data_IF_751664185194
#
_entry.id   IF_751664185194
#
_cell.length_a   1.000
_cell.length_b   1.000
_cell.length_c   1.000
_cell.angle_alpha   90.00
_cell.angle_beta   90.00
_cell.angle_gamma   90.00
#
_symmetry.space_group_name_H-M   'P 1'
#
loop_
_entity.id
_entity.type
_entity.pdbx_description
1 polymer ?
#
# COMPACT_ATOMS: atom_id res chain seq x y z
N UNK A 1 -19.97 -1.39 -21.19
CA UNK A 1 -19.33 -2.74 -21.36
C UNK A 1 -18.82 -3.12 -20.15
N UNK A 2 -18.40 -4.54 -19.27
CA UNK A 2 -17.71 -5.11 -18.81
C UNK A 2 -16.46 -5.42 -19.55
N UNK A 3 -15.35 -5.07 -19.46
CA UNK A 3 -14.56 -5.48 -20.18
C UNK A 3 -14.16 -7.14 -19.44
N UNK A 4 -14.54 -7.86 -20.37
CA UNK A 4 -14.20 -9.24 -19.79
C UNK A 4 -12.74 -9.24 -19.92
N UNK A 5 -11.73 -10.06 -18.83
CA UNK A 5 -10.72 -10.30 -19.10
C UNK A 5 -10.78 -11.36 -19.94
N UNK A 6 -10.28 -11.43 -21.47
CA UNK A 6 -10.20 -12.76 -22.28
C UNK A 6 -8.58 -13.82 -21.87
N UNK A 7 -9.01 -14.89 -20.90
CA UNK A 7 -7.85 -15.81 -20.27
C UNK A 7 -7.09 -16.60 -21.14
N UNK A 8 -6.05 -15.99 -21.92
CA UNK A 8 -5.40 -16.89 -23.02
C UNK A 8 -4.50 -17.19 -22.29
N UNK A 9 -4.26 -18.58 -21.98
CA UNK A 9 -3.50 -19.28 -21.06
C UNK A 9 -2.41 -19.80 -22.46
N UNK A 10 -2.30 -19.67 -23.48
CA UNK A 10 -1.17 -19.90 -24.58
C UNK A 10 -0.32 -18.75 -24.26
N UNK A 11 -1.02 -17.35 -24.33
CA UNK A 11 -0.25 -15.90 -24.42
C UNK A 11 0.40 -16.13 -22.84
N UNK A 12 -0.04 -16.30 -21.56
CA UNK A 12 0.60 -16.47 -20.32
C UNK A 12 1.31 -17.22 -20.68
N UNK A 13 1.38 -18.55 -20.88
CA UNK A 13 2.69 -19.92 -21.01
C UNK A 13 3.83 -19.16 -21.41
N UNK A 14 3.75 -18.15 -23.00
CA UNK A 14 4.08 -18.14 -23.64
C UNK A 14 5.83 -16.83 -23.11
N UNK A 15 4.64 -15.93 -22.36
CA UNK A 15 5.39 -14.64 -21.49
C UNK A 15 5.61 -14.91 -20.30
N UNK A 16 5.64 -16.14 -19.58
CA UNK A 16 5.77 -16.33 -18.21
C UNK A 16 7.04 -16.54 -17.92
N UNK A 17 8.37 -15.52 -17.70
CA UNK A 17 9.58 -15.83 -17.48
C UNK A 17 9.62 -15.27 -16.35
N UNK A 18 10.72 -15.57 -15.41
CA UNK A 18 11.18 -14.70 -14.28
C UNK A 18 12.00 -13.38 -14.94
N UNK A 19 11.60 -12.22 -13.59
CA UNK A 19 12.14 -11.32 -14.56
C UNK A 19 12.02 -10.15 -13.23
N UNK A 20 11.95 -8.65 -13.18
CA UNK A 20 11.87 -7.92 -12.10
C UNK A 20 10.58 -7.40 -12.67
N UNK A 21 10.27 -7.04 -11.66
CA UNK A 21 8.62 -6.40 -11.07
C UNK A 21 8.67 -4.97 -11.81
N UNK A 22 7.76 -4.88 -13.46
CA UNK A 22 7.71 -3.60 -13.54
C UNK A 22 6.54 -2.95 -13.42
N UNK A 23 6.40 -2.56 -12.04
CA UNK A 23 5.37 -1.88 -11.37
C UNK A 23 5.72 -0.29 -11.39
N UNK A 24 6.62 0.22 -12.04
CA UNK A 24 6.66 1.63 -12.19
C UNK A 24 7.62 2.18 -13.05
N UNK A 25 7.82 2.97 -13.43
CA UNK A 25 9.16 3.23 -14.91
C UNK A 25 9.68 4.56 -14.50
N UNK A 26 11.27 4.79 -14.36
CA UNK A 26 12.14 3.97 -14.27
C UNK A 26 11.94 2.80 -12.47
N UNK A 27 12.18 1.66 -13.18
CA UNK A 27 12.12 0.84 -11.75
C UNK A 27 13.09 0.64 -10.87
N UNK A 28 12.93 0.77 -9.23
CA UNK A 28 13.91 0.86 -8.86
C UNK A 28 15.48 0.16 -8.35
N UNK A 29 15.69 -0.60 -9.31
CA UNK A 29 16.96 -1.59 -9.84
C UNK A 29 17.57 -0.54 -10.78
N UNK A 30 17.13 0.55 -11.12
CA UNK A 30 17.72 1.57 -12.05
C UNK A 30 18.47 2.10 -10.92
N UNK A 31 17.90 2.76 -9.96
CA UNK A 31 18.70 3.56 -8.95
C UNK A 31 19.92 3.26 -9.02
N UNK A 32 20.88 4.54 -8.12
CA UNK A 32 22.56 4.50 -8.14
C UNK A 32 22.91 5.42 -7.15
N UNK A 33 23.79 5.25 -7.07
CA UNK A 33 24.36 6.39 -5.77
C UNK A 33 24.66 7.79 -6.53
N UNK A 34 24.67 8.02 -7.79
CA UNK A 34 24.74 9.10 -8.41
C UNK A 34 23.75 10.38 -8.07
N UNK A 35 22.70 10.24 -7.36
CA UNK A 35 21.79 11.09 -7.52
C UNK A 35 22.14 11.67 -5.78
N UNK A 36 22.27 12.98 -5.42
CA UNK A 36 22.36 13.97 -4.30
C UNK A 36 21.67 14.95 -3.92
N UNK A 37 22.00 15.47 -2.50
CA UNK A 37 21.57 16.31 -2.09
C UNK A 37 20.78 17.52 -3.48
N UNK A 38 21.96 17.72 -3.87
CA UNK A 38 21.90 18.70 -5.11
C UNK A 38 21.08 18.74 -6.14
N UNK A 39 20.96 17.23 -6.52
CA UNK A 39 19.43 16.88 -7.35
C UNK A 39 18.40 17.16 -6.88
N UNK A 40 17.92 16.88 -5.82
CA UNK A 40 16.82 16.70 -4.82
C UNK A 40 16.71 18.13 -4.96
N UNK A 41 17.38 18.95 -4.35
CA UNK A 41 17.21 20.30 -3.73
C UNK A 41 16.68 21.26 -5.35
N UNK A 42 17.54 20.92 -6.28
CA UNK A 42 16.89 21.45 -7.69
C UNK A 42 15.88 20.53 -8.42
N UNK A 43 15.49 19.61 -7.61
CA UNK A 43 13.72 19.26 -8.05
C UNK A 43 12.76 19.92 -7.53
N UNK A 44 13.07 19.75 -5.77
CA UNK A 44 12.18 21.07 -5.39
C UNK A 44 11.88 21.98 -5.51
N UNK A 45 12.98 22.80 -5.70
CA UNK A 45 13.16 24.31 -6.45
C UNK A 45 12.20 24.34 -7.54
N UNK A 46 12.32 23.59 -8.49
CA UNK A 46 11.99 23.46 -9.88
C UNK A 46 9.86 23.25 -9.54
N UNK A 47 9.61 21.98 -8.93
CA UNK A 47 8.45 21.79 -8.20
C UNK A 47 8.06 23.14 -7.38
N UNK A 48 8.69 23.88 -6.79
CA UNK A 48 7.98 25.13 -5.95
C UNK A 48 7.33 26.20 -7.06
N UNK A 49 8.52 26.14 -8.03
CA UNK A 49 8.28 27.05 -9.56
C UNK A 49 7.18 27.10 -10.12
N UNK A 50 7.10 25.88 -10.31
CA UNK A 50 5.43 25.28 -11.15
C UNK A 50 4.38 25.19 -9.91
N UNK A 51 4.53 25.24 -9.15
CA UNK A 51 3.44 25.20 -7.87
C UNK A 51 2.85 24.14 -8.18
N UNK A 52 3.72 22.35 -8.66
CA UNK A 52 2.74 21.76 -8.44
C UNK A 52 2.40 21.39 -7.32
N UNK A 53 1.05 20.13 -6.91
CA UNK A 53 0.67 19.67 -6.00
C UNK A 53 1.27 18.57 -5.62
N UNK A 54 1.40 18.08 -4.73
CA UNK A 54 1.75 17.43 -4.07
C UNK A 54 1.11 15.86 -3.49
N UNK A 55 1.91 14.68 -3.73
CA UNK A 55 1.61 13.41 -3.16
C UNK A 55 2.70 13.19 -1.83
N UNK A 56 2.34 13.17 -0.47
CA UNK A 56 3.33 12.69 0.39
C UNK A 56 3.11 11.19 0.45
N UNK A 57 4.02 10.45 0.52
CA UNK A 57 4.29 9.16 1.56
C UNK A 57 4.84 8.75 2.54
N UNK A 58 4.66 8.57 3.78
CA UNK A 58 5.46 8.50 4.97
C UNK A 58 5.45 6.96 5.16
N UNK A 59 6.29 6.63 5.39
CA UNK A 59 6.83 5.53 5.67
C UNK A 59 7.01 5.39 7.84
N UNK A 60 6.34 4.13 7.70
CA UNK A 60 6.17 3.82 9.38
C UNK A 60 7.02 2.37 8.93
N UNK A 61 8.20 1.70 9.49
CA UNK A 61 8.79 1.15 9.58
C UNK A 61 8.24 -0.05 11.05
N UNK A 62 7.78 0.05 11.65
CA UNK A 62 7.51 -1.34 13.03
C UNK A 62 6.05 -0.96 12.87
N UNK A 63 6.49 -2.81 13.48
CA UNK A 63 5.40 -3.89 13.19
C UNK A 63 5.77 -4.71 14.87
N UNK A 64 4.33 -4.79 15.20
CA UNK A 64 4.40 -5.90 16.71
C UNK A 64 4.67 -6.98 16.41
N UNK A 65 4.52 -7.82 15.08
CA UNK A 65 4.70 -8.91 14.36
C UNK A 65 5.60 -9.56 13.44
N UNK A 66 6.15 -10.41 13.52
CA UNK A 66 6.94 -10.62 12.14
C UNK A 66 5.86 -11.72 11.85
N UNK A 67 5.56 -11.46 9.79
CA UNK A 67 4.80 -12.20 9.28
C UNK A 67 5.87 -12.48 7.86
N UNK A 68 6.17 -13.86 7.87
CA UNK A 68 7.07 -14.59 7.71
C UNK A 68 7.11 -14.56 5.73
N UNK A 69 5.64 -13.98 4.98
CA UNK A 69 5.85 -13.77 3.90
C UNK A 69 7.07 -12.55 3.53
N UNK A 70 6.51 -11.53 4.47
CA UNK A 70 6.95 -10.09 4.47
C UNK A 70 8.21 -9.48 3.85
N UNK A 71 8.29 -8.82 2.87
CA UNK A 71 9.67 -8.45 2.26
C UNK A 71 9.54 -6.25 1.70
N UNK A 72 8.83 -6.22 3.35
CA UNK A 72 8.81 -4.53 3.20
C UNK A 72 10.45 -4.40 4.12
N UNK A 73 10.83 -2.62 4.25
CA UNK A 73 11.83 -2.43 5.39
C UNK A 73 11.02 -2.38 6.36
N UNK A 74 11.19 -2.58 7.38
CA UNK A 74 10.54 -2.97 9.11
C UNK A 74 11.81 -3.30 10.33
N UNK A 75 10.68 -3.00 11.02
CA UNK A 75 11.42 -3.32 12.66
C UNK A 75 10.66 -3.73 13.11
N UNK A 76 10.87 -5.12 13.82
CA UNK A 76 9.79 -5.72 14.35
C UNK A 76 10.40 -5.77 16.38
N UNK A 77 9.29 -4.69 16.53
CA UNK A 77 9.19 -4.99 18.12
C UNK A 77 8.00 -4.62 18.84
N UNK A 78 8.34 -5.11 20.05
CA UNK A 78 6.62 -4.73 21.01
C UNK A 78 7.24 -3.57 21.56
N UNK A 79 8.33 -2.85 22.26
CA UNK A 79 8.45 -1.90 22.67
C UNK A 79 8.22 -0.73 21.70
N UNK A 80 6.83 -0.07 21.89
CA UNK A 80 6.31 1.26 21.42
C UNK A 80 7.33 2.52 21.30
N UNK A 81 8.29 3.07 22.97
CA UNK A 81 9.16 3.83 22.75
C UNK A 81 9.93 3.80 21.46
N UNK A 82 10.15 2.71 20.94
CA UNK A 82 11.64 2.65 20.19
C UNK A 82 10.86 3.89 18.51
N UNK A 83 9.43 3.87 18.65
CA UNK A 83 9.59 5.08 17.69
C UNK A 83 9.81 6.60 17.89
N UNK A 84 9.61 6.75 18.81
CA UNK A 84 10.15 8.20 19.18
C UNK A 84 11.33 8.63 18.53
N UNK A 85 12.40 8.18 18.60
CA UNK A 85 13.81 8.47 17.96
C UNK A 85 13.97 9.11 16.36
N UNK A 86 12.81 7.59 15.83
CA UNK A 86 12.22 7.54 14.31
C UNK A 86 11.65 8.55 14.11
N UNK A 87 10.40 9.02 14.82
CA UNK A 87 9.59 10.13 14.35
C UNK A 87 10.55 11.44 14.81
N UNK A 88 11.10 11.57 15.70
CA UNK A 88 12.05 13.14 15.65
C UNK A 88 12.88 13.26 14.53
N UNK A 89 13.55 12.04 13.85
CA UNK A 89 14.40 12.20 12.83
C UNK A 89 13.24 12.13 10.99
N UNK A 90 12.20 11.88 11.34
CA UNK A 90 10.91 11.86 10.13
C UNK A 90 10.61 13.14 10.15
N UNK A 91 10.71 13.91 11.73
CA UNK A 91 10.10 15.56 11.65
C UNK A 91 11.28 16.19 11.20
N UNK A 92 12.39 16.21 11.43
CA UNK A 92 13.32 16.99 10.43
C UNK A 92 13.45 16.65 9.55
N UNK A 93 13.26 15.60 8.82
CA UNK A 93 13.24 15.77 7.29
C UNK A 93 12.37 16.29 7.12
N UNK A 94 10.74 16.22 7.90
CA UNK A 94 9.99 16.90 7.07
C UNK A 94 10.28 18.22 7.01
N UNK A 95 10.51 18.67 8.02
CA UNK A 95 10.55 20.56 7.76
C UNK A 95 12.19 20.78 6.87
N UNK A 96 13.13 20.24 7.28
CA UNK A 96 13.99 20.03 5.82
C UNK A 96 13.25 20.41 4.24
N UNK A 97 12.49 19.42 3.63
CA UNK A 97 12.22 19.23 2.52
C UNK A 97 10.85 20.34 2.89
N UNK A 98 10.09 20.46 3.69
CA UNK A 98 9.05 21.63 3.61
C UNK A 98 9.21 23.21 3.48
N UNK A 99 10.83 23.27 3.59
CA UNK A 99 11.19 24.82 3.41
C UNK A 99 11.85 25.12 2.40
N UNK A 100 11.72 24.25 0.89
CA UNK A 100 12.19 24.48 -0.50
C UNK A 100 10.77 24.73 -0.84
N UNK A 101 9.85 24.04 -0.38
CA UNK A 101 8.12 24.11 -1.08
C UNK A 101 7.66 25.62 -1.08
N UNK A 102 6.35 25.93 -1.49
CA UNK A 102 5.59 27.21 -1.00
C UNK A 102 4.59 26.31 -0.69
N UNK A 103 4.20 27.51 0.24
CA UNK A 103 2.83 27.11 0.82
C UNK A 103 1.64 27.16 -0.17
N UNK A 104 1.38 26.93 -1.37
CA UNK A 104 0.80 27.17 -1.73
C UNK A 104 0.48 26.10 -2.66
N UNK A 105 1.57 25.23 -2.97
CA UNK A 105 1.34 23.80 -3.13
C UNK A 105 0.68 22.94 -2.36
N UNK A 106 -0.62 22.96 -2.71
CA UNK A 106 -1.68 21.69 -2.13
C UNK A 106 -0.60 19.85 -1.46
N UNK A 107 -1.24 19.24 -0.66
CA UNK A 107 -0.98 18.29 -0.83
C UNK A 107 -2.07 17.26 -1.02
N UNK A 108 -2.88 16.94 -2.64
CA UNK A 108 -3.61 16.31 -2.71
C UNK A 108 -3.34 15.20 -2.08
N UNK A 109 -2.27 14.56 -2.10
CA UNK A 109 -2.66 12.98 -1.83
C UNK A 109 -1.59 13.00 -0.57
N UNK A 110 -1.97 12.08 0.69
CA UNK A 110 -1.24 11.36 1.84
C UNK A 110 -1.46 9.68 1.82
N UNK A 111 -0.51 9.41 2.05
CA UNK A 111 -0.17 7.77 2.44
C UNK A 111 0.63 7.18 3.73
N UNK A 112 0.13 6.96 4.71
CA UNK A 112 0.98 6.19 5.39
C UNK A 112 0.90 4.79 5.36
N UNK A 113 2.36 4.33 5.16
CA UNK A 113 2.49 2.58 4.65
C UNK A 113 3.60 2.17 5.02
N UNK A 114 4.12 1.12 4.99
CA UNK A 114 5.27 0.63 5.33
C UNK A 114 5.63 -0.95 6.27
N UNK A 115 5.35 -0.92 7.58
CA UNK A 115 5.57 -1.40 8.72
C UNK A 115 3.88 -1.38 9.02
N UNK A 116 3.77 -1.17 10.14
CA UNK A 116 2.40 -0.94 10.62
C UNK A 116 2.18 1.00 11.06
N UNK A 117 1.33 1.30 10.41
CA UNK A 117 1.73 3.00 10.94
C UNK A 117 0.45 2.68 11.84
N UNK A 118 -0.51 2.13 12.25
CA UNK A 118 -1.29 1.78 13.43
C UNK A 118 -0.30 0.87 14.52
N UNK A 119 0.97 1.02 14.66
CA UNK A 119 1.85 0.88 15.31
C UNK A 119 1.92 1.68 16.60
N UNK A 120 1.96 2.89 15.77
CA UNK A 120 2.28 4.05 16.86
C UNK A 120 1.08 4.81 17.79
N UNK A 121 1.60 5.33 18.85
CA UNK A 121 0.13 5.88 20.20
C UNK A 121 -0.79 6.95 18.80
N UNK A 122 -1.81 7.00 19.48
CA UNK A 122 -2.61 8.20 19.12
C UNK A 122 -2.18 8.96 19.42
N UNK A 123 -1.13 9.50 20.35
CA UNK A 123 -0.57 10.75 20.47
C UNK A 123 0.53 11.10 19.24
N UNK A 124 1.20 9.91 19.30
CA UNK A 124 2.38 9.94 18.46
C UNK A 124 1.88 10.44 16.88
N UNK A 125 0.39 9.74 16.40
CA UNK A 125 -0.21 9.82 15.05
C UNK A 125 -1.02 11.55 15.03
N UNK A 126 -0.97 11.71 16.10
CA UNK A 126 -1.64 13.30 16.34
C UNK A 126 -0.59 14.74 16.02
N UNK A 127 0.76 14.03 16.86
CA UNK A 127 2.22 14.95 16.70
C UNK A 127 2.13 14.99 15.39
N UNK A 128 2.71 14.20 14.67
CA UNK A 128 3.32 13.41 13.26
C UNK A 128 2.35 14.38 12.10
N UNK A 129 1.07 13.96 12.65
CA UNK A 129 -0.01 14.85 11.07
C UNK A 129 -0.09 16.23 11.56
N UNK A 130 0.31 16.73 13.00
CA UNK A 130 0.51 18.07 13.23
C UNK A 130 1.90 18.86 12.80
N UNK A 131 2.54 18.01 13.01
CA UNK A 131 4.27 18.36 12.45
C UNK A 131 4.26 18.42 10.44
N UNK A 132 3.17 17.46 10.11
CA UNK A 132 2.85 17.39 8.84
C UNK A 132 2.30 18.61 8.37
N UNK A 133 1.33 19.25 8.65
CA UNK A 133 0.47 20.37 8.28
C UNK A 133 1.44 21.67 8.29
N UNK A 134 2.27 21.83 9.68
CA UNK A 134 2.96 22.57 9.77
C UNK A 134 3.95 22.98 8.92
N UNK A 135 4.32 21.80 8.23
CA UNK A 135 5.07 21.94 6.83
C UNK A 135 4.86 21.89 5.63
N UNK A 136 3.94 21.70 5.70
CA UNK A 136 3.07 21.23 4.28
C UNK A 136 1.36 21.90 4.27
N UNK A 137 1.31 21.62 2.98
CA UNK A 137 -0.47 22.63 3.27
C UNK A 137 -1.60 21.50 2.82
N UNK A 138 -1.88 20.48 4.10
CA UNK A 138 -2.99 19.48 3.58
C UNK A 138 -3.95 20.45 3.72
N UNK A 139 -4.85 20.04 2.78
CA UNK A 139 -6.21 20.00 2.69
C UNK A 139 -6.86 19.42 4.23
N UNK A 140 -7.60 20.78 4.45
CA UNK A 140 -9.13 20.35 5.82
C UNK A 140 -10.43 20.08 5.27
N UNK A 141 -10.75 19.96 3.89
CA UNK A 141 -11.79 19.76 3.72
C UNK A 141 -12.55 18.84 2.91
N UNK A 142 -11.46 17.69 3.50
CA UNK A 142 -12.41 16.24 3.39
C UNK A 142 -11.89 15.97 1.24
N UNK A 143 -11.17 16.75 0.74
CA UNK A 143 -10.73 16.62 -0.62
C UNK A 143 -9.99 15.97 -1.46
N UNK A 144 -9.31 15.97 -0.28
CA UNK A 144 -7.46 14.99 -0.63
C UNK A 144 -8.00 13.71 -0.39
N UNK A 145 -7.16 13.32 -0.48
CA UNK A 145 -6.90 11.87 -1.20
C UNK A 145 -6.50 11.00 0.20
N UNK A 146 -6.24 10.93 1.37
CA UNK A 146 -5.53 11.00 2.71
C UNK A 146 -5.85 8.89 3.04
N UNK A 147 -4.57 7.62 2.89
CA UNK A 147 -4.46 6.57 2.64
C UNK A 147 -3.67 6.24 4.10
N UNK A 148 -4.19 5.16 4.74
CA UNK A 148 -3.41 5.00 5.71
C UNK A 148 -3.40 2.93 5.26
N UNK A 149 -2.45 2.24 5.66
CA UNK A 149 -2.16 1.01 5.97
C UNK A 149 -2.84 0.24 7.32
N UNK A 150 -3.53 -0.49 7.67
CA UNK A 150 -3.87 -0.98 8.38
C UNK A 150 -3.84 -2.57 8.90
N UNK A 151 -3.02 -2.94 9.71
CA UNK A 151 -3.30 -4.03 10.24
C UNK A 151 -4.54 -4.28 11.47
N UNK A 152 -5.74 -5.32 11.40
CA UNK A 152 -6.49 -5.24 11.91
C UNK A 152 -6.47 -5.56 13.16
N UNK A 153 -5.27 -6.51 13.60
CA UNK A 153 -4.86 -6.87 14.97
C UNK A 153 -4.13 -5.54 15.73
N UNK A 154 -3.81 -4.44 15.25
CA UNK A 154 -3.32 -3.18 15.28
C UNK A 154 -4.25 -2.09 15.30
N UNK A 155 -5.51 -2.29 15.44
CA UNK A 155 -7.05 -1.15 15.61
C UNK A 155 -8.06 -1.51 15.88
N UNK A 156 -8.35 -0.80 16.44
CA UNK A 156 -9.92 -0.74 16.98
C UNK A 156 -10.80 0.93 16.51
N UNK A 157 -11.87 1.10 16.95
CA UNK A 157 -13.09 2.06 16.76
C UNK A 157 -12.39 3.41 17.15
N UNK A 158 -11.44 3.17 18.23
CA UNK A 158 -10.90 4.55 18.37
C UNK A 158 -9.77 4.65 17.67
N UNK A 159 -9.00 3.95 17.18
CA UNK A 159 -7.74 4.16 16.53
C UNK A 159 -8.93 5.01 14.98
N UNK A 160 -9.67 3.89 14.43
CA UNK A 160 -10.71 4.39 13.58
C UNK A 160 -11.40 6.11 13.46
N UNK A 161 -11.83 6.32 14.86
CA UNK A 161 -12.32 7.77 15.08
C UNK A 161 -11.02 8.84 14.86
N UNK A 162 -9.71 8.50 15.49
CA UNK A 162 -8.51 9.14 15.45
C UNK A 162 -8.23 9.46 14.01
N UNK A 163 -7.96 8.32 13.36
CA UNK A 163 -7.66 8.61 11.73
C UNK A 163 -8.48 9.42 10.92
N UNK A 164 -9.65 9.43 11.58
CA UNK A 164 -11.10 9.93 10.68
C UNK A 164 -10.88 11.56 10.93
N UNK A 165 -10.73 11.69 12.37
CA UNK A 165 -10.20 13.94 12.69
C UNK A 165 -9.00 14.04 12.25
N UNK A 166 -8.16 12.81 11.94
CA UNK A 166 -6.39 13.56 11.48
C UNK A 166 -6.96 13.57 9.99
N UNK A 167 -8.18 13.53 9.46
CA UNK A 167 -8.23 13.84 8.06
C UNK A 167 -8.14 12.51 7.54
N UNK A 168 -7.57 11.02 7.61
CA UNK A 168 -7.60 10.38 6.57
C UNK A 168 -9.24 9.92 6.54
N UNK A 169 -9.17 9.77 5.24
CA UNK A 169 -10.84 8.84 4.40
C UNK A 169 -10.35 7.83 3.59
N UNK A 170 -9.51 7.40 3.47
CA UNK A 170 -9.61 6.24 2.87
C UNK A 170 -8.72 5.26 4.13
N UNK A 171 -8.49 3.46 3.51
CA UNK A 171 -7.89 2.74 4.17
C UNK A 171 -7.32 1.47 3.51
N UNK A 172 -6.46 1.04 3.97
CA UNK A 172 -6.25 -0.16 3.33
C UNK A 172 -5.69 -1.54 4.12
N UNK A 173 -6.59 -2.16 4.34
CA UNK A 173 -6.39 -3.70 5.38
C UNK A 173 -5.27 -4.65 4.74
N UNK A 174 -4.79 -5.27 5.54
CA UNK A 174 -3.83 -6.02 5.06
C UNK A 174 -4.87 -7.64 5.50
N UNK A 175 -4.85 -8.11 4.82
CA UNK A 175 -5.95 -9.40 5.13
C UNK A 175 -5.03 -10.57 5.19
N UNK A 176 -4.91 -10.49 3.41
CA UNK A 176 -3.83 -11.51 3.15
C UNK A 176 -4.34 -13.01 3.00
N UNK A 177 -4.94 -13.61 4.01
CA UNK A 177 -6.01 -15.00 4.10
C UNK A 177 -6.70 -15.14 4.95
N UNK A 178 -7.69 -16.02 4.53
CA UNK A 178 -8.64 -16.57 5.99
C UNK A 178 -8.42 -17.47 6.28
N UNK A 179 -8.11 -18.44 5.79
CA UNK A 179 -7.74 -19.94 5.99
C UNK A 179 -7.07 -19.98 7.33
N UNK A 180 -7.18 -20.87 8.77
CA UNK A 180 -6.11 -20.72 9.70
C UNK A 180 -4.93 -21.82 9.63
N UNK A 181 -4.88 -22.40 8.58
CA UNK A 181 -3.17 -23.06 8.25
C UNK A 181 -2.66 -22.39 7.44
N UNK A 182 -3.15 -21.60 6.51
CA UNK A 182 -2.37 -20.66 6.04
C UNK A 182 -1.25 -19.49 7.08
N UNK A 183 -3.03 -18.88 8.13
CA UNK A 183 -2.27 -18.03 8.67
C UNK A 183 -1.11 -18.51 9.48
N UNK A 184 -0.89 -19.22 10.08
CA UNK A 184 -0.14 -19.99 10.57
C UNK A 184 0.72 -20.73 10.28
N UNK A 185 0.55 -20.64 8.97
CA UNK A 185 2.02 -21.12 8.38
C UNK A 185 2.87 -19.93 8.27
N UNK A 186 2.22 -18.63 8.11
CA UNK A 186 2.96 -17.07 7.48
C UNK A 186 3.09 -16.77 8.72
N UNK A 187 2.65 -16.92 9.99
CA UNK A 187 2.47 -15.99 11.48
C UNK A 187 1.63 -14.99 11.06
N UNK A 188 0.97 -15.04 10.71
CA UNK A 188 -0.46 -14.06 10.90
C UNK A 188 -1.87 -14.37 11.41
N UNK A 189 -2.05 -14.64 12.36
CA UNK A 189 -3.63 -15.36 12.65
C UNK A 189 -4.13 -13.50 13.08
N UNK A 190 -5.16 -13.45 12.35
CA UNK A 190 -6.55 -12.60 12.41
C UNK A 190 -8.19 -13.28 12.43
N UNK A 191 -8.83 -12.70 12.47
CA UNK A 191 -10.16 -13.14 12.91
C UNK A 191 -10.75 -12.26 11.29
N UNK A 192 -11.47 -13.19 10.86
CA UNK A 192 -12.53 -12.60 9.83
C UNK A 192 -13.66 -10.90 10.75
N UNK A 193 -13.89 -11.60 12.42
CA UNK A 193 -14.38 -10.14 12.94
C UNK A 193 -13.32 -9.26 13.33
N UNK A 194 -11.87 -9.33 13.45
CA UNK A 194 -11.66 -7.59 13.59
C UNK A 194 -11.48 -7.32 12.27
N UNK A 195 -11.52 -7.91 10.50
CA UNK A 195 -11.26 -6.97 9.70
C UNK A 195 -12.81 -6.64 9.68
N UNK A 196 -13.88 -7.38 9.77
CA UNK A 196 -15.45 -7.17 10.04
C UNK A 196 -15.32 -5.75 10.93
N UNK A 197 -15.09 -5.73 11.73
CA UNK A 197 -15.31 -4.50 12.88
C UNK A 197 -14.55 -3.15 11.82
N UNK A 198 -12.74 -3.25 11.59
CA UNK A 198 -12.74 -2.07 10.80
C UNK A 198 -13.46 -1.65 9.51
N UNK A 199 -14.00 -2.58 9.23
CA UNK A 199 -14.50 -2.18 7.71
C UNK A 199 -15.99 -1.48 7.88
N UNK A 200 -16.47 -2.09 8.92
CA UNK A 200 -18.02 -1.13 9.75
C UNK A 200 -16.96 0.11 10.44
N UNK A 201 -16.31 0.15 10.89
CA UNK A 201 -16.02 1.50 11.53
C UNK A 201 -15.61 2.54 10.56
N UNK A 202 -15.02 2.13 9.21
CA UNK A 202 -14.68 2.67 8.21
C UNK A 202 -16.25 3.18 7.85
N UNK A 203 -17.03 1.87 7.25
CA UNK A 203 -18.23 2.97 7.04
C UNK A 203 -18.93 4.01 7.91
N UNK A 204 -19.34 3.50 9.08
CA UNK A 204 -19.75 4.16 9.93
C UNK A 204 -19.11 5.73 10.03
N UNK A 205 -18.07 5.48 9.80
CA UNK A 205 -17.03 7.10 10.39
C UNK A 205 -17.05 7.68 8.36
N UNK A 206 -17.77 7.28 7.82
CA UNK A 206 -17.78 7.83 6.38
C UNK A 206 -16.28 7.91 5.78
N UNK A 207 -15.37 6.83 5.88
CA UNK A 207 -14.18 7.07 5.06
C UNK A 207 -14.54 6.63 3.46
N UNK A 208 -14.07 7.49 2.97
CA UNK A 208 -14.51 7.18 1.51
C UNK A 208 -13.98 5.77 0.49
N UNK A 209 -12.99 5.04 1.25
CA UNK A 209 -13.05 3.68 0.34
C UNK A 209 -12.10 2.91 1.29
N UNK A 210 -12.07 1.86 1.16
CA UNK A 210 -12.04 0.78 2.15
C UNK A 210 -11.35 -0.65 1.01
N UNK A 211 -9.40 -0.56 0.80
CA UNK A 211 -9.04 -1.62 0.01
C UNK A 211 -8.78 -2.86 0.69
N UNK A 212 -8.90 -4.21 0.34
CA UNK A 212 -8.66 -5.01 1.15
C UNK A 212 -7.10 -5.85 0.51
N UNK A 213 -5.97 -5.81 1.29
CA UNK A 213 -4.80 -6.60 0.30
C UNK A 213 -4.97 -8.08 1.40
N UNK A 214 -5.16 -9.18 -0.37
CA UNK A 214 -4.95 -10.27 -0.08
C UNK A 214 -3.67 -10.83 -1.36
N UNK A 215 -3.06 -12.09 -0.63
CA UNK A 215 -1.82 -12.83 -1.16
C UNK A 215 -2.30 -13.99 -1.50
N UNK A 216 -1.61 -14.34 -2.65
CA UNK A 216 -2.55 -15.89 -3.24
C UNK A 216 -0.52 -16.44 -3.71
N UNK A 217 -0.52 -17.66 -3.34
CA UNK A 217 0.65 -18.27 -3.81
C UNK A 217 1.59 -18.60 -2.62
N UNK A 218 0.66 -17.97 -0.89
CA UNK A 218 1.53 -18.43 0.14
C UNK A 218 1.68 -20.03 0.55
N UNK A 219 1.90 -20.44 1.50
CA UNK A 219 2.25 -21.56 1.85
C UNK A 219 0.97 -22.43 2.39
N UNK A 220 0.53 -23.80 2.23
CA UNK A 220 -0.73 -24.40 2.00
C UNK A 220 -1.92 -24.15 1.65
N UNK A 221 -1.46 -22.82 0.57
CA UNK A 221 -2.82 -22.47 0.24
C UNK A 221 -3.46 -23.44 -1.31
N UNK A 222 -4.69 -23.55 -1.51
CA UNK A 222 -4.92 -24.58 -2.62
C UNK A 222 -5.93 -23.52 -3.13
N UNK A 223 -6.19 -23.85 -5.01
CA UNK A 223 -6.80 -23.12 -5.51
C UNK A 223 -8.14 -23.00 -4.67
N UNK A 224 -8.86 -24.48 -4.48
CA UNK A 224 -10.70 -24.30 -3.48
C UNK A 224 -10.17 -23.08 -2.34
N UNK A 225 -9.15 -23.49 -1.48
CA UNK A 225 -9.11 -22.25 -0.14
C UNK A 225 -8.80 -21.02 0.12
N UNK A 226 -8.20 -20.86 -1.31
CA UNK A 226 -8.17 -19.36 -1.64
C UNK A 226 -9.48 -18.46 -2.09
N UNK A 227 -10.33 -19.24 -3.22
CA UNK A 227 -11.69 -19.27 -3.43
C UNK A 227 -12.38 -18.97 -2.37
N UNK A 228 -12.35 -19.94 -1.55
CA UNK A 228 -13.47 -19.15 0.01
C UNK A 228 -12.94 -18.23 0.72
N UNK A 229 -11.25 -17.87 0.62
CA UNK A 229 -10.96 -16.96 1.21
C UNK A 229 -11.59 -15.31 0.14
N UNK A 230 -11.50 -15.39 -1.09
CA UNK A 230 -11.98 -14.25 -1.71
C UNK A 230 -13.41 -13.82 -1.72
N UNK A 231 -14.72 -15.44 -1.68
CA UNK A 231 -15.57 -15.36 -1.24
C UNK A 231 -16.19 -14.91 -0.03
N UNK A 232 -15.46 -14.87 1.43
CA UNK A 232 -15.73 -14.09 2.19
C UNK A 232 -15.37 -12.58 2.27
N UNK A 233 -14.17 -12.18 1.54
CA UNK A 233 -13.86 -10.63 1.38
C UNK A 233 -15.06 -10.20 0.72
N UNK A 234 -15.46 -10.86 -0.83
CA UNK A 234 -16.39 -9.82 -0.95
C UNK A 234 -17.80 -10.18 -0.81
N UNK A 235 -18.44 -10.99 0.03
CA UNK A 235 -19.33 -10.47 0.94
C UNK A 235 -19.21 -9.31 2.08
N UNK A 236 -17.51 -8.96 2.57
CA UNK A 236 -17.71 -7.48 3.18
C UNK A 236 -17.55 -6.51 2.42
N UNK A 237 -17.75 -6.83 0.84
CA UNK A 237 -18.33 -5.73 -0.06
C UNK A 237 -17.14 -4.41 0.42
N UNK A 238 -15.89 -4.47 -0.33
CA UNK A 238 -14.87 -3.46 0.15
C UNK A 238 -14.89 -2.89 -1.09
N UNK A 239 -14.40 -1.42 -1.38
CA UNK A 239 -14.49 -0.88 -2.76
C UNK A 239 -13.54 -1.28 -3.48
N UNK A 240 -11.91 -1.81 -2.91
CA UNK A 240 -10.82 -2.05 -3.88
C UNK A 240 -10.47 -3.30 -2.96
N UNK A 241 -9.79 -4.15 -4.05
CA UNK A 241 -9.06 -5.33 -3.14
C UNK A 241 -7.77 -4.89 -4.46
N UNK A 242 -6.69 -6.20 -3.76
CA UNK A 242 -5.28 -6.08 -4.17
C UNK A 242 -5.00 -7.64 -3.81
N UNK A 243 -4.75 -8.64 -4.82
CA UNK A 243 -4.62 -9.70 -5.35
C UNK A 243 -2.57 -9.60 -5.38
N UNK A 244 -1.69 -10.18 -4.32
CA UNK A 244 -0.47 -9.81 -4.57
C UNK A 244 -0.26 -11.25 -4.66
N UNK A 245 0.80 -11.44 -6.04
CA UNK A 245 1.66 -12.72 -6.04
C UNK A 245 2.72 -12.77 -4.89
N UNK A 246 2.55 -13.83 -4.38
CA UNK A 246 3.77 -13.92 -3.21
C UNK A 246 5.28 -14.72 -4.13
N UNK A 247 6.08 -13.62 -3.41
CA UNK A 247 7.57 -13.87 -4.38
C UNK A 247 7.89 -14.48 -3.30
N UNK A 248 8.83 -16.08 -3.23
CA UNK A 248 9.37 -16.39 -2.43
C UNK A 248 10.83 -16.05 -2.40
N UNK A 249 11.62 -15.45 -1.90
CA UNK A 249 13.47 -15.00 -2.04
C UNK A 249 13.74 -15.17 -0.84
N UNK A 250 13.92 -16.25 -0.14
CA UNK A 250 14.85 -16.49 1.44
C UNK A 250 15.94 -16.07 1.59
N UNK A 251 16.64 -15.63 0.49
CA UNK A 251 18.02 -15.39 0.54
C UNK A 251 18.06 -13.91 0.35
N UNK A 252 16.58 -13.03 0.15
CA UNK A 252 17.07 -11.53 0.20
C UNK A 252 16.52 -11.05 1.88
N UNK A 253 15.31 -11.73 1.84
CA UNK A 253 14.40 -11.75 2.80
C UNK A 253 13.94 -12.75 4.08
N UNK A 254 15.15 -12.42 5.28
CA UNK A 254 15.05 -13.69 6.65
C UNK A 254 14.05 -13.85 7.00
N UNK A 255 12.92 -13.32 6.68
CA UNK A 255 11.60 -13.94 7.52
C UNK A 255 11.25 -15.00 6.98
N UNK A 256 11.60 -15.09 5.10
CA UNK A 256 10.66 -15.87 4.65
C UNK A 256 11.24 -17.39 4.49
N UNK A 257 12.81 -17.27 5.64
CA UNK A 257 13.20 -18.77 5.88
C UNK A 257 12.61 -19.33 6.46
N UNK A 258 12.02 -19.23 7.25
CA UNK A 258 10.70 -19.80 8.02
C UNK A 258 9.31 -20.67 7.32
N UNK A 259 9.44 -20.06 6.22
CA UNK A 259 8.38 -20.81 5.17
C UNK A 259 8.92 -21.83 4.84
N UNK A 260 8.25 -23.59 4.56
CA UNK A 260 8.57 -24.54 4.36
C UNK A 260 8.35 -24.43 2.67
N UNK A 261 9.53 -24.70 1.66
CA UNK A 261 9.65 -24.57 0.39
C UNK A 261 8.19 -25.37 -0.27
N UNK A 262 8.58 -26.60 0.18
CA UNK A 262 7.65 -27.83 0.42
C UNK A 262 6.13 -27.92 0.65
N UNK A 263 5.30 -26.48 0.86
CA UNK A 263 4.42 -26.28 0.94
C UNK A 263 3.59 -25.02 0.31
N UNK A 264 4.31 -24.35 -0.61
CA UNK A 264 4.41 -23.95 -1.59
C UNK A 264 3.37 -24.21 -2.79
N UNK A 265 2.38 -23.76 -2.94
CA UNK A 265 1.65 -24.08 -4.57
C UNK A 265 2.18 -24.03 -5.40
N UNK A 266 2.06 -24.98 -6.44
CA UNK A 266 2.78 -25.31 -8.04
C UNK A 266 2.48 -23.56 -8.68
N UNK A 267 3.27 -23.60 -9.43
CA UNK A 267 3.07 -22.92 -10.46
C UNK A 267 1.51 -22.34 -11.68
N UNK A 268 1.51 -23.90 -11.70
CA UNK A 268 -0.12 -23.84 -12.45
C UNK A 268 -0.96 -23.96 -10.61
N UNK A 269 -1.35 -24.04 -9.95
CA UNK A 269 -2.13 -23.89 -8.87
C UNK A 269 -1.94 -22.25 -8.68
N UNK A 270 -1.23 -21.27 -8.67
CA UNK A 270 -0.94 -20.04 -8.14
C UNK A 270 -1.42 -19.48 -9.47
N UNK A 271 -1.56 -19.97 -11.00
CA UNK A 271 -2.02 -19.39 -12.08
C UNK A 271 -3.75 -19.71 -12.10
N UNK A 272 -4.06 -20.51 -11.43
CA UNK A 272 -5.44 -21.37 -11.03
C UNK A 272 -6.04 -20.33 -10.04
N UNK A 273 -5.70 -19.98 -9.11
CA UNK A 273 -5.80 -19.37 -8.01
C UNK A 273 -6.17 -17.84 -8.34
N UNK A 274 -5.39 -17.36 -9.36
CA UNK A 274 -5.39 -15.83 -9.84
C UNK A 274 -6.41 -15.73 -10.94
N UNK A 275 -6.78 -16.73 -11.77
CA UNK A 275 -8.24 -17.24 -12.84
C UNK A 275 -8.99 -17.20 -12.24
N UNK A 276 -9.29 -17.98 -11.15
CA UNK A 276 -10.81 -17.71 -10.26
C UNK A 276 -10.70 -17.05 -9.36
N UNK A 277 -9.91 -16.11 -9.02
CA UNK A 277 -10.35 -15.04 -8.29
C UNK A 277 -10.54 -14.02 -9.46
N UNK A 278 -9.73 -13.58 -10.81
CA UNK A 278 -10.96 -12.59 -11.43
C UNK A 278 -11.86 -12.84 -11.84
N UNK A 279 -12.24 -14.39 -12.37
CA UNK A 279 -13.56 -14.65 -12.65
C UNK A 279 -14.50 -14.68 -10.83
N UNK A 280 -14.31 -14.71 -10.27
CA UNK A 280 -15.26 -14.63 -8.66
C UNK A 280 -15.48 -12.82 -8.98
N UNK A 281 -14.22 -12.38 -8.84
CA UNK A 281 -14.73 -10.62 -8.64
C UNK A 281 -15.19 -10.22 -9.91
N UNK A 282 -15.14 -10.29 -10.72
CA UNK A 282 -16.06 -9.76 -12.33
C UNK A 282 -16.86 -10.18 -12.08
N UNK A 283 -17.43 -11.57 -10.98
CA UNK A 283 -18.79 -11.98 -11.32
C UNK A 283 -19.61 -11.31 -10.33
N UNK A 284 -18.54 -10.40 -9.00
CA UNK A 284 -19.02 -9.99 -8.08
C UNK A 284 -19.45 -8.32 -8.57
N UNK A 285 -19.44 -7.72 -9.55
CA UNK A 285 -19.40 -6.60 -10.56
C UNK A 285 -17.98 -5.84 -10.31
N UNK A 286 -16.70 -6.26 -9.52
CA UNK A 286 -15.59 -5.41 -9.64
C UNK A 286 -15.14 -5.67 -10.91
N UNK A 287 -14.56 -4.24 -11.59
CA UNK A 287 -13.32 -3.83 -12.44
C UNK A 287 -12.29 -4.30 -12.59
N UNK A 288 -11.69 -5.41 -13.11
CA UNK A 288 -10.07 -5.45 -13.23
C UNK A 288 -9.13 -4.19 -13.97
N UNK A 289 -8.36 -3.38 -12.89
CA UNK A 289 -7.81 -2.03 -12.79
C UNK A 289 -6.65 -2.99 -14.01
N UNK A 290 -5.85 -3.69 -13.42
CA UNK A 290 -4.69 -3.91 -14.08
C UNK A 290 -3.65 -4.72 -12.80
N UNK A 291 -2.77 -5.35 -13.47
CA UNK A 291 -1.79 -6.06 -12.61
C UNK A 291 -2.26 -6.99 -11.50
N UNK A 292 -2.67 -5.93 -10.14
CA UNK A 292 -2.90 -7.02 -8.69
C UNK A 292 -4.65 -6.32 -8.42
N UNK A 293 -4.90 -5.18 -9.17
CA UNK A 293 -6.05 -3.90 -8.49
C UNK A 293 -7.02 -4.75 -9.16
N UNK A 294 -8.29 -4.56 -8.60
CA UNK A 294 -10.04 -4.49 -8.58
C UNK A 294 -10.58 -3.07 -8.08
N UNK A 295 -11.77 -2.95 -8.43
CA UNK A 295 -12.31 -1.71 -7.77
C UNK A 295 -13.86 -1.78 -7.92
N UNK A 296 -14.64 -1.67 -7.35
CA UNK A 296 -16.23 -1.20 -7.93
C UNK A 296 -16.37 -0.53 -9.24
N UNK A 297 -17.36 -0.42 -9.93
CA UNK A 297 -17.28 0.74 -11.31
C UNK A 297 -17.41 2.11 -11.05
N UNK A 298 -17.43 2.50 -9.84
CA UNK A 298 -18.10 3.71 -9.17
C UNK A 298 -16.63 4.53 -8.45
N UNK A 299 -15.78 3.71 -8.48
CA UNK A 299 -14.50 4.00 -7.67
C UNK A 299 -13.74 4.53 -8.77
N UNK A 300 -13.37 5.68 -8.57
CA UNK A 300 -12.50 6.39 -9.11
C UNK A 300 -11.17 6.05 -10.35
N UNK A 301 -10.39 5.08 -9.73
CA UNK A 301 -9.80 4.16 -10.30
C UNK A 301 -10.27 3.63 -11.72
N UNK A 302 -11.49 3.06 -11.46
CA UNK A 302 -12.49 2.56 -12.48
C UNK A 302 -12.42 3.65 -13.53
N UNK A 303 -13.45 4.96 -12.94
CA UNK A 303 -13.39 5.91 -14.04
C UNK A 303 -12.53 6.56 -14.50
N UNK A 304 -11.30 6.45 -13.97
CA UNK A 304 -9.86 6.95 -14.34
C UNK A 304 -9.41 5.78 -15.60
N UNK A 305 -9.63 4.95 -15.25
CA UNK A 305 -9.36 3.27 -16.34
C UNK A 305 -10.08 3.98 -17.80
N UNK A 306 -11.36 3.86 -17.58
CA UNK A 306 -12.61 4.42 -18.46
C UNK A 306 -12.11 5.81 -19.63
N UNK A 307 -11.46 6.35 -18.44
CA UNK A 307 -11.41 7.92 -19.52
C UNK A 307 -10.05 8.00 -19.69
N UNK A 308 -8.81 6.99 -19.37
CA UNK A 308 -7.42 7.10 -20.11
C UNK A 308 -6.61 7.53 -19.41
N UNK A 309 -7.34 8.23 -18.07
CA UNK A 309 -6.30 9.25 -17.27
C UNK A 309 -6.17 8.24 -16.11
N UNK A 310 -5.94 6.93 -15.97
CA UNK A 310 -5.40 6.16 -14.96
C UNK A 310 -4.05 6.38 -14.93
N UNK A 311 -3.34 6.33 -13.87
CA UNK A 311 -2.21 6.42 -13.63
C UNK A 311 -1.38 5.60 -12.76
N UNK A 312 -0.18 5.51 -12.88
CA UNK A 312 0.56 4.60 -11.58
C UNK A 312 2.10 4.86 -11.56
N UNK A 313 2.25 5.00 -9.70
CA UNK A 313 3.84 5.40 -9.80
C UNK A 313 4.45 4.17 -8.84
N UNK A 314 5.32 4.28 -7.69
CA UNK A 314 5.65 3.13 -6.61
C UNK A 314 4.88 3.11 -5.98
N UNK A 315 3.59 4.00 -5.58
CA UNK A 315 2.88 3.71 -4.60
C UNK A 315 1.83 2.77 -5.25
N UNK A 316 1.02 2.68 -6.34
CA UNK A 316 0.15 1.93 -6.82
C UNK A 316 -0.26 2.81 -8.06
N UNK A 317 -1.71 2.50 -8.63
CA UNK A 317 -2.60 3.32 -9.10
C UNK A 317 -2.84 4.24 -8.67
N UNK A 318 -3.13 5.51 -9.48
CA UNK A 318 -3.58 6.67 -9.19
C UNK A 318 -4.26 7.62 -10.04
N UNK A 319 -5.21 8.53 -9.55
CA UNK A 319 -5.58 9.46 -10.31
C UNK A 319 -5.24 10.60 -10.22
N UNK A 320 -3.82 10.92 -9.47
CA UNK A 320 -2.81 12.15 -8.66
C UNK A 320 -1.87 11.98 -10.00
N UNK A 321 -1.52 11.30 -10.78
CA UNK A 321 -0.31 11.75 -11.64
C UNK A 321 0.22 12.75 -11.56
N UNK A 322 -0.24 13.76 -11.69
CA UNK A 322 0.15 15.07 -11.40
C UNK A 322 0.88 15.96 -10.76
N UNK A 323 0.76 15.18 -9.34
CA UNK A 323 1.62 15.69 -8.56
C UNK A 323 2.96 15.01 -8.10
N UNK A 324 3.85 15.72 -7.61
CA UNK A 324 5.18 15.83 -7.06
C UNK A 324 4.96 14.83 -5.97
N UNK A 325 5.51 13.57 -5.96
CA UNK A 325 5.50 12.34 -4.80
C UNK A 325 6.87 12.78 -4.39
N UNK A 326 6.86 12.95 -2.89
CA UNK A 326 7.63 13.44 -1.80
C UNK A 326 7.23 11.82 -0.81
N UNK A 327 8.32 11.25 -0.45
CA UNK A 327 8.67 10.33 0.33
C UNK A 327 9.53 10.46 1.36
N UNK A 328 8.60 10.40 2.31
CA UNK A 328 9.25 10.51 3.93
C UNK A 328 9.72 8.95 4.46
N UNK A 329 10.69 9.01 5.74
CA UNK A 329 11.20 8.11 6.31
C UNK A 329 12.11 6.98 5.45
N UNK A 330 12.26 6.01 6.17
CA UNK A 330 13.27 5.07 5.10
C UNK A 330 13.15 4.18 3.98
N UNK A 331 13.69 3.95 3.31
CA UNK A 331 13.20 3.55 2.28
C UNK A 331 12.25 4.32 1.28
N UNK A 332 12.07 5.46 1.66
CA UNK A 332 11.09 6.13 0.76
C UNK A 332 11.50 6.33 -0.71
N UNK A 333 10.34 6.71 -1.45
CA UNK A 333 10.81 6.58 -3.04
C UNK A 333 10.31 8.19 -3.01
N UNK A 334 11.01 8.80 -4.07
CA UNK A 334 10.42 10.72 -4.02
C UNK A 334 10.06 10.27 -6.03
N UNK A 335 9.28 10.95 -6.50
CA UNK A 335 9.22 11.30 -7.91
C UNK A 335 9.15 12.82 -7.97
N UNK A 336 9.95 13.73 -8.44
CA UNK A 336 9.83 15.21 -8.13
C UNK A 336 10.02 15.67 -9.82
N UNK A 337 8.99 15.84 -10.39
CA UNK A 337 9.39 16.22 -11.99
C UNK A 337 10.26 14.65 -12.62
N UNK A 338 11.46 15.01 -12.99
CA UNK A 338 12.10 13.88 -13.71
C UNK A 338 12.65 13.20 -12.80
N UNK A 339 13.49 13.78 -11.44
CA UNK A 339 13.87 13.02 -10.40
C UNK A 339 13.06 12.50 -9.90
N UNK A 340 13.95 10.73 -9.79
CA UNK A 340 13.48 9.69 -9.23
C UNK A 340 14.91 8.99 -8.05
N UNK A 341 14.23 9.39 -6.76
CA UNK A 341 15.14 9.33 -5.29
C UNK A 341 14.67 8.48 -4.37
N UNK A 342 15.89 7.57 -3.78
CA UNK A 342 14.93 6.93 -2.57
C UNK A 342 16.15 7.46 -1.06
N UNK A 343 15.09 7.13 -0.39
CA UNK A 343 16.01 7.56 0.89
C UNK A 343 16.84 6.14 1.83
N UNK A 344 17.86 6.33 2.12
CA UNK A 344 18.73 5.06 2.73
C UNK A 344 17.44 4.08 3.56
N UNK A 345 17.75 3.12 3.33
CA UNK A 345 16.56 1.90 4.57
C UNK A 345 16.86 1.34 5.65
N UNK A 346 17.97 2.25 6.34
CA UNK A 346 18.55 2.26 7.58
C UNK A 346 18.70 3.63 8.35
#
# INVERSE_FOLDING_TARGET
MLNLIEWDTNLIRRYDQAGPRYTSYPTAVQFHDGVGQFDLLHALRNSREQLRPLSLYVHIPFCAHICYYCGCNKVITKDRGRALPYLEKLQQEAHAIGQHLDRRQTVEQLHFGGGTPTFLSHDELRQLMGHLRQNFNLLDDDSGDYSIEIDPREADWSTMGLLRELGFNRISIGVQDLDPAVQRAVNRLQTLEETRAIIEAARTLQFRSVNIDLIYGLPLQTPESFAKTVAEIIALQPDRLSLFNYAHLPERFMPQRRINSSDLPSPGDKLAMLQASIEQLSAAGYRYIGMDHFALPDDELAIAQEDGTLQRNFQGYTTHGHCDLIGLGVSSISQIGDLYCQNNSD
#
